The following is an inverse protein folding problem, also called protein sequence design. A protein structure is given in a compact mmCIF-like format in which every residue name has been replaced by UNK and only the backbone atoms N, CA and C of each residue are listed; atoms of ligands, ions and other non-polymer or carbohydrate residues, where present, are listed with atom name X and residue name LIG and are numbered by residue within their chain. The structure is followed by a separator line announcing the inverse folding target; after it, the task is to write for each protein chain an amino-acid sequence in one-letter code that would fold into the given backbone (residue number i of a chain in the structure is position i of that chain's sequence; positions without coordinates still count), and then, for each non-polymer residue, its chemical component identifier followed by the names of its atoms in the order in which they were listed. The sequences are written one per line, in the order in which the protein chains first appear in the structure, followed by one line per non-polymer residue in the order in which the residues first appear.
data_IF_989741809132
#
_entry.id   IF_989741809132
#
_cell.length_a   1.000
_cell.length_b   1.000
_cell.length_c   1.000
_cell.angle_alpha   90.00
_cell.angle_beta   90.00
_cell.angle_gamma   90.00
#
_symmetry.space_group_name_H-M   'P 1'
#
loop_
_entity.id
_entity.type
_entity.pdbx_description
1 polymer ?
#
# COMPACT_ATOMS: atom_id res chain seq x y z
N UNK A 1 56.81 3.87 -44.87
CA UNK A 1 57.71 3.70 -43.85
C UNK A 1 57.12 5.11 -43.51
N UNK A 2 57.23 5.39 -41.74
CA UNK A 2 57.35 6.57 -40.91
C UNK A 2 55.84 6.71 -40.69
N UNK A 3 55.46 6.39 -39.48
CA UNK A 3 55.65 6.34 -37.93
C UNK A 3 54.60 7.11 -37.67
N UNK A 4 53.54 6.19 -36.54
CA UNK A 4 52.30 6.26 -35.69
C UNK A 4 53.03 7.69 -34.69
N UNK A 5 52.13 8.42 -34.32
CA UNK A 5 52.01 9.49 -33.63
C UNK A 5 51.18 9.41 -32.83
N UNK A 6 52.08 8.66 -30.81
CA UNK A 6 51.31 8.29 -30.31
C UNK A 6 50.60 9.28 -29.17
N UNK A 7 49.44 8.96 -29.23
CA UNK A 7 48.29 10.28 -28.21
C UNK A 7 48.91 9.92 -26.38
N UNK A 8 49.26 10.82 -26.28
CA UNK A 8 49.88 11.18 -24.83
C UNK A 8 48.16 11.06 -24.15
N UNK A 9 47.76 10.54 -23.53
CA UNK A 9 46.78 10.53 -22.31
C UNK A 9 47.35 10.37 -20.89
N UNK A 10 46.51 11.77 -20.88
CA UNK A 10 46.83 12.86 -19.75
C UNK A 10 46.02 12.55 -18.56
N UNK A 11 46.48 11.57 -17.34
CA UNK A 11 45.96 10.91 -16.22
C UNK A 11 45.93 12.18 -15.35
N UNK A 12 44.27 11.80 -15.43
CA UNK A 12 43.41 13.28 -14.65
C UNK A 12 42.96 12.35 -13.29
N UNK A 13 44.16 12.81 -12.13
CA UNK A 13 43.28 12.00 -10.65
C UNK A 13 41.70 11.51 -10.69
N UNK A 14 41.40 10.95 -10.38
CA UNK A 14 39.82 10.62 -10.47
C UNK A 14 39.45 11.34 -8.84
N UNK A 15 39.11 12.27 -8.54
CA UNK A 15 39.19 12.54 -6.94
C UNK A 15 37.98 12.08 -6.64
N UNK A 16 38.10 11.36 -5.94
CA UNK A 16 37.23 10.65 -4.79
C UNK A 16 35.94 11.09 -4.39
N UNK A 17 34.60 10.75 -5.02
CA UNK A 17 33.53 12.06 -4.20
C UNK A 17 33.48 12.58 -2.80
N UNK A 18 33.52 13.76 -2.60
CA UNK A 18 33.50 14.34 -1.54
C UNK A 18 32.42 13.75 -0.68
N UNK A 19 32.33 13.11 0.46
CA UNK A 19 30.93 12.97 1.07
C UNK A 19 30.51 14.13 1.49
N UNK A 20 29.22 14.30 0.81
CA UNK A 20 28.49 15.21 0.79
C UNK A 20 27.58 14.93 2.20
N UNK A 21 28.37 16.56 3.44
CA UNK A 21 27.97 16.16 4.91
C UNK A 21 26.54 16.82 5.21
N UNK A 22 25.84 17.20 4.19
CA UNK A 22 24.48 18.04 4.50
C UNK A 22 23.92 16.81 5.26
N UNK A 23 23.10 16.45 6.21
CA UNK A 23 22.09 15.45 6.98
C UNK A 23 20.70 15.32 5.39
N UNK A 24 21.19 14.45 5.15
CA UNK A 24 20.13 13.69 3.96
C UNK A 24 18.88 13.51 5.11
N UNK A 25 17.68 14.48 4.25
CA UNK A 25 16.57 14.51 5.52
C UNK A 25 15.54 14.03 4.30
N UNK A 26 14.78 12.55 4.64
CA UNK A 26 13.72 11.91 3.76
C UNK A 26 12.33 13.09 4.00
N UNK A 27 11.68 12.93 3.12
CA UNK A 27 10.08 13.69 3.58
C UNK A 27 9.32 12.61 2.74
N UNK A 28 7.97 12.76 3.78
CA UNK A 28 6.80 11.66 2.98
C UNK A 28 6.06 13.04 2.69
N UNK A 29 5.84 13.46 1.15
CA UNK A 29 4.94 14.20 1.07
C UNK A 29 3.12 13.43 0.52
N UNK A 30 3.19 12.23 1.05
CA UNK A 30 1.66 11.52 0.16
C UNK A 30 1.16 11.41 1.97
N UNK A 31 1.45 11.89 2.83
CA UNK A 31 0.97 11.87 4.31
C UNK A 31 -0.11 13.43 4.35
N UNK A 32 -1.06 13.65 4.79
CA UNK A 32 -1.75 14.57 4.58
C UNK A 32 -0.94 16.37 5.48
N UNK A 33 -0.43 16.15 6.34
CA UNK A 33 0.80 16.67 6.82
C UNK A 33 2.18 16.05 6.79
N UNK A 34 3.66 17.03 6.23
CA UNK A 34 4.61 16.92 5.77
C UNK A 34 5.35 16.20 6.58
N UNK A 35 5.99 14.94 6.79
CA UNK A 35 6.41 14.29 7.64
C UNK A 35 7.90 14.21 7.33
N UNK A 36 9.23 14.44 8.16
CA UNK A 36 10.78 14.24 7.64
C UNK A 36 10.80 13.66 8.95
N UNK A 37 12.12 12.52 7.99
CA UNK A 37 13.03 11.57 8.92
C UNK A 37 14.56 11.52 9.05
N UNK A 38 15.28 11.77 9.79
CA UNK A 38 16.68 12.26 10.17
C UNK A 38 17.27 10.43 9.18
N UNK A 39 16.78 9.70 8.95
CA UNK A 39 17.34 8.24 8.01
C UNK A 39 16.60 7.64 7.36
N UNK A 40 17.09 7.13 6.09
CA UNK A 40 16.59 6.15 5.21
C UNK A 40 15.30 5.29 5.72
N UNK A 41 15.96 4.37 6.77
CA UNK A 41 15.32 3.11 7.40
C UNK A 41 13.93 3.82 8.06
N UNK A 42 13.93 4.69 8.83
CA UNK A 42 12.74 5.43 9.53
C UNK A 42 11.47 5.59 8.47
N UNK A 43 12.05 6.12 7.29
CA UNK A 43 11.39 6.81 5.73
C UNK A 43 10.59 5.46 5.65
N UNK A 44 11.54 4.76 4.95
CA UNK A 44 11.13 3.35 4.53
C UNK A 44 10.22 2.58 5.46
N UNK A 45 10.28 2.54 6.62
CA UNK A 45 9.37 1.96 7.19
C UNK A 45 8.09 2.44 7.90
N UNK A 46 8.37 3.58 7.21
CA UNK A 46 6.76 4.95 7.23
C UNK A 46 6.41 4.32 6.22
N UNK A 47 6.32 4.29 4.83
CA UNK A 47 6.06 3.91 3.59
C UNK A 47 5.77 2.91 3.75
N UNK A 48 6.62 1.77 4.12
CA UNK A 48 5.96 0.17 4.14
C UNK A 48 4.28 0.51 4.67
N UNK A 49 4.53 0.77 5.69
CA UNK A 49 3.39 1.04 6.94
C UNK A 49 2.07 1.81 6.52
N UNK A 50 2.51 3.08 5.76
CA UNK A 50 1.70 3.73 5.57
C UNK A 50 1.10 4.00 4.08
N UNK A 51 1.81 3.34 3.10
CA UNK A 51 2.03 3.67 1.77
C UNK A 51 1.54 2.65 0.53
N UNK A 52 1.99 1.34 1.60
CA UNK A 52 2.45 0.35 0.36
C UNK A 52 1.09 -0.44 -0.19
N UNK A 53 -0.13 -0.54 0.52
CA UNK A 53 -1.28 -0.78 0.32
C UNK A 53 -2.38 0.80 0.28
N UNK A 54 -1.72 1.72 -0.31
CA UNK A 54 -2.69 2.99 -0.30
C UNK A 54 -3.59 2.55 -1.63
N UNK A 55 -4.50 2.84 -1.37
CA UNK A 55 -5.72 3.06 -2.72
C UNK A 55 -5.38 4.77 -2.98
N UNK A 56 -4.74 4.34 -4.89
CA UNK A 56 -4.51 5.35 -5.43
C UNK A 56 -5.70 6.51 -5.88
N UNK A 57 -6.91 6.18 -5.83
CA UNK A 57 -8.04 6.89 -6.14
C UNK A 57 -8.59 7.65 -4.85
N UNK A 58 -8.61 6.98 -3.74
CA UNK A 58 -9.46 7.76 -2.81
C UNK A 58 -8.55 7.68 -1.38
N UNK A 59 -7.04 7.84 -1.75
CA UNK A 59 -6.28 8.11 -0.39
C UNK A 59 -6.29 6.94 0.87
N UNK A 60 -7.42 6.00 0.89
CA UNK A 60 -7.43 5.48 1.64
C UNK A 60 -6.65 4.02 1.98
N UNK A 61 -5.80 3.73 3.20
CA UNK A 61 -4.81 3.34 3.76
C UNK A 61 -5.31 1.63 3.77
N UNK A 62 -4.40 0.58 3.56
CA UNK A 62 -5.37 -0.83 3.75
C UNK A 62 -4.01 -1.62 4.70
N UNK A 63 -4.59 -2.73 5.11
CA UNK A 63 -3.14 -3.51 6.12
C UNK A 63 -2.38 -4.74 5.30
N UNK A 64 -3.37 -4.82 4.37
CA UNK A 64 -2.55 -5.66 3.32
C UNK A 64 -2.42 -5.71 1.91
N UNK A 65 -2.30 -6.31 0.80
CA UNK A 65 -2.50 -6.29 -0.54
C UNK A 65 -3.99 -6.61 -0.66
N UNK A 66 -4.50 -8.14 0.41
CA UNK A 66 -5.99 -8.48 -0.34
C UNK A 66 -7.12 -7.43 0.23
N UNK A 67 -6.76 -6.76 1.25
CA UNK A 67 -7.42 -5.74 1.57
C UNK A 67 -7.89 -4.54 0.49
N UNK A 68 -6.84 -3.99 0.13
CA UNK A 68 -6.75 -3.36 -1.02
C UNK A 68 -7.51 -3.55 -2.66
N UNK A 69 -7.28 -5.06 -2.58
CA UNK A 69 -7.98 -5.40 -3.87
C UNK A 69 -9.54 -5.21 -3.50
N UNK A 70 -10.01 -6.30 -2.06
CA UNK A 70 -11.19 -6.13 -1.81
C UNK A 70 -11.78 -4.76 -2.28
N UNK A 71 -11.39 -3.54 -1.68
CA UNK A 71 -11.75 -2.16 -1.97
C UNK A 71 -11.74 -1.65 -3.62
N UNK A 72 -10.83 -1.78 -4.33
CA UNK A 72 -10.86 -1.51 -5.52
C UNK A 72 -12.01 -2.61 -6.16
N UNK A 73 -11.82 -3.33 -5.94
CA UNK A 73 -13.28 -4.18 -6.40
C UNK A 73 -14.45 -4.22 -6.25
N UNK A 74 -14.87 -3.93 -4.67
CA UNK A 74 -16.13 -3.40 -4.07
C UNK A 74 -17.01 -2.00 -4.10
N UNK A 75 -15.65 -0.79 -4.45
CA UNK A 75 -15.78 0.63 -4.13
C UNK A 75 -15.50 1.50 -5.25
N UNK A 76 -14.70 0.53 -6.00
CA UNK A 76 -13.89 1.54 -7.30
C UNK A 76 -14.06 0.79 -8.67
N UNK A 77 -14.31 -0.39 -8.61
CA UNK A 77 -14.85 -0.79 -9.88
C UNK A 77 -16.25 -0.53 -10.79
N UNK A 78 -16.11 0.21 -11.85
CA UNK A 78 -17.15 0.47 -12.17
C UNK A 78 -18.62 -0.19 -12.74
N UNK A 79 -18.61 -1.51 -12.44
CA UNK A 79 -19.45 -2.46 -12.95
C UNK A 79 -20.36 -2.82 -11.21
N UNK A 80 -19.55 -2.36 -10.27
CA UNK A 80 -20.07 -2.72 -8.78
C UNK A 80 -21.52 -2.07 -8.88
N UNK A 81 -21.35 -1.09 -9.16
CA UNK A 81 -22.60 -0.36 -9.09
C UNK A 81 -24.11 -1.15 -9.67
N UNK A 82 -23.74 -1.52 -11.01
CA UNK A 82 -24.95 -2.29 -11.94
C UNK A 82 -24.67 -3.91 -11.00
N UNK A 83 -23.60 -4.59 -10.68
CA UNK A 83 -24.00 -5.55 -9.67
C UNK A 83 -24.83 -5.35 -8.49
N UNK A 84 -24.72 -3.74 -7.64
CA UNK A 84 -25.42 -3.72 -6.69
C UNK A 84 -26.72 -3.69 -6.53
N UNK A 85 -27.49 -2.86 -7.87
CA UNK A 85 -28.89 -2.90 -8.59
C UNK A 85 -29.57 -3.71 -9.13
N UNK A 86 -28.72 -4.87 -9.23
CA UNK A 86 -29.22 -6.16 -9.48
C UNK A 86 -29.35 -6.90 -8.37
N UNK A 87 -28.64 -6.81 -7.04
CA UNK A 87 -28.62 -7.71 -6.01
C UNK A 87 -27.46 -8.75 -6.67
N UNK A 88 -26.61 -8.64 -7.30
CA UNK A 88 -25.74 -9.87 -7.50
C UNK A 88 -24.73 -9.56 -5.96
N UNK A 89 -23.87 -10.74 -6.09
CA UNK A 89 -23.02 -10.92 -4.77
C UNK A 89 -21.43 -10.34 -5.25
N UNK A 90 -21.51 -9.17 -5.45
CA UNK A 90 -19.96 -8.40 -5.10
C UNK A 90 -19.37 -8.38 -4.09
N UNK A 91 -19.47 -8.44 -3.02
CA UNK A 91 -18.94 -8.23 -1.66
C UNK A 91 -17.87 -9.81 -1.69
N UNK A 92 -16.60 -10.03 -1.40
CA UNK A 92 -16.45 -10.96 -1.63
C UNK A 92 -15.62 -11.14 0.40
N UNK A 93 -15.49 -12.65 0.46
CA UNK A 93 -14.33 -13.26 1.43
C UNK A 93 -13.40 -12.15 1.87
N UNK A 94 -13.18 -12.31 3.17
CA UNK A 94 -11.59 -11.78 3.86
C UNK A 94 -10.59 -12.44 3.09
N UNK A 95 -11.14 -14.00 3.67
CA UNK A 95 -10.02 -15.13 3.42
C UNK A 95 -9.63 -15.49 2.65
N UNK A 96 -8.33 -15.87 2.08
CA UNK A 96 -7.78 -16.74 1.48
C UNK A 96 -8.04 -18.34 1.47
N UNK A 97 -8.49 -18.37 0.62
CA UNK A 97 -9.62 -19.31 -0.45
C UNK A 97 -10.56 -20.30 0.52
N UNK A 98 -11.32 -19.07 0.49
CA UNK A 98 -13.00 -18.91 0.69
C UNK A 98 -13.08 -17.87 -0.47
N UNK A 99 -14.02 -18.93 -0.97
CA UNK A 99 -14.20 -18.12 -2.72
C UNK A 99 -16.13 -17.89 -2.30
N UNK A 100 -16.23 -17.40 -0.92
CA UNK A 100 -17.84 -17.40 -1.10
C UNK A 100 -18.05 -15.39 -1.36
N UNK A 101 -18.65 -15.17 -1.94
CA UNK A 101 -19.89 -13.98 -2.11
C UNK A 101 -20.47 -13.30 -1.83
N UNK A 102 -21.30 -12.41 -1.38
CA UNK A 102 -22.22 -11.89 -0.49
C UNK A 102 -22.75 -10.29 -1.54
N UNK A 103 -24.26 -10.33 -1.79
CA UNK A 103 -24.52 -9.31 -1.90
C UNK A 103 -24.80 -8.21 -0.70
N UNK A 104 -24.90 -8.39 0.13
CA UNK A 104 -24.95 -7.58 1.80
C UNK A 104 -23.98 -7.71 2.82
N UNK A 105 -23.23 -6.39 3.04
CA UNK A 105 -22.27 -6.60 3.83
C UNK A 105 -22.71 -7.05 5.43
N UNK A 106 -24.12 -7.31 6.05
CA UNK A 106 -24.68 -8.17 7.16
C UNK A 106 -24.24 -9.68 6.59
N UNK A 107 -24.83 -10.02 5.74
CA UNK A 107 -24.27 -11.34 5.33
C UNK A 107 -23.14 -11.77 4.88
N UNK A 108 -22.23 -11.24 4.35
CA UNK A 108 -20.61 -11.49 4.89
C UNK A 108 -19.82 -11.36 6.40
N UNK A 109 -20.62 -10.34 7.17
CA UNK A 109 -19.46 -9.67 8.04
C UNK A 109 -20.61 -11.37 9.13
N UNK A 110 -21.80 -12.07 8.90
CA UNK A 110 -22.12 -13.16 9.80
C UNK A 110 -21.23 -14.48 9.35
N UNK A 111 -21.11 -14.56 8.05
CA UNK A 111 -20.27 -15.78 7.01
C UNK A 111 -18.69 -15.49 8.18
N UNK A 112 -18.26 -14.31 7.92
CA UNK A 112 -17.05 -13.95 8.44
C UNK A 112 -17.34 -14.63 10.48
N UNK A 113 -17.69 -13.95 11.09
CA UNK A 113 -17.83 -14.46 12.37
C UNK A 113 -18.36 -15.82 12.10
N UNK A 114 -18.90 -16.64 11.98
CA UNK A 114 -19.72 -17.74 12.06
C UNK A 114 -18.51 -19.33 11.51
N UNK A 115 -18.18 -18.70 10.15
CA UNK A 115 -17.07 -19.58 9.38
C UNK A 115 -15.95 -19.28 10.10
N UNK A 116 -15.42 -17.97 9.71
CA UNK A 116 -14.00 -17.50 9.87
C UNK A 116 -13.44 -17.31 11.57
N UNK A 117 -14.04 -17.28 12.15
CA UNK A 117 -14.02 -17.02 13.76
C UNK A 117 -13.71 -15.52 14.49
N UNK A 118 -14.06 -14.15 13.51
CA UNK A 118 -13.69 -13.04 13.11
C UNK A 118 -14.39 -12.43 14.55
N UNK A 119 -13.64 -12.04 15.61
CA UNK A 119 -14.41 -11.20 16.40
C UNK A 119 -15.52 -10.10 15.70
N UNK A 120 -16.67 -10.38 16.90
CA UNK A 120 -18.23 -9.53 16.09
C UNK A 120 -17.70 -7.85 16.75
N UNK A 121 -16.53 -7.16 17.12
CA UNK A 121 -15.96 -6.05 17.31
C UNK A 121 -14.98 -5.48 16.45
N UNK A 122 -14.81 -7.00 15.35
CA UNK A 122 -13.97 -6.56 14.18
C UNK A 122 -14.30 -5.27 13.45
N UNK A 123 -13.65 -4.36 12.84
CA UNK A 123 -14.03 -4.03 11.84
C UNK A 123 -14.35 -3.81 10.78
N UNK A 124 -15.59 -4.79 10.44
CA UNK A 124 -15.45 -4.69 8.81
C UNK A 124 -16.07 -4.00 7.83
N UNK A 125 -15.98 -2.59 8.69
CA UNK A 125 -15.95 -1.51 7.21
C UNK A 125 -14.47 -1.30 7.04
N UNK A 126 -13.98 -1.99 7.11
CA UNK A 126 -11.97 -1.51 7.18
C UNK A 126 -12.16 -1.58 5.66
N UNK A 127 -12.86 -2.52 4.36
CA UNK A 127 -12.12 -2.64 3.33
C UNK A 127 -13.27 -1.47 2.44
N UNK A 128 -14.76 -0.77 2.87
CA UNK A 128 -15.07 0.40 2.30
C UNK A 128 -14.06 1.48 3.08
N UNK A 129 -13.80 1.99 4.25
CA UNK A 129 -13.11 2.93 4.82
C UNK A 129 -11.52 3.24 5.08
N UNK A 130 -10.98 2.32 4.74
CA UNK A 130 -9.50 1.93 4.93
C UNK A 130 -9.30 2.32 6.63
N UNK A 131 -8.30 2.03 7.12
CA UNK A 131 -7.65 2.46 8.27
C UNK A 131 -7.45 3.87 8.79
N UNK A 132 -7.75 4.05 9.76
CA UNK A 132 -8.10 5.11 10.51
C UNK A 132 -6.46 5.68 10.87
N UNK A 133 -6.48 7.18 11.01
CA UNK A 133 -5.41 7.92 11.60
C UNK A 133 -4.87 7.09 13.17
N UNK A 134 -3.69 6.57 13.39
CA UNK A 134 -3.37 6.08 14.16
C UNK A 134 -3.97 4.44 14.63
N UNK A 135 -4.42 4.06 13.80
CA UNK A 135 -4.26 2.58 13.91
C UNK A 135 -3.28 1.82 13.11
N UNK A 136 -2.79 0.77 13.77
CA UNK A 136 -2.00 -0.12 13.11
C UNK A 136 -2.51 -1.45 12.89
N UNK A 137 -2.26 -2.19 11.81
CA UNK A 137 -2.79 -3.00 11.43
C UNK A 137 -3.31 -4.18 12.12
N UNK A 138 -4.48 -4.89 12.89
CA UNK A 138 -5.09 -5.53 14.34
C UNK A 138 -4.95 -6.82 13.27
N UNK A 139 -4.70 -7.09 11.63
CA UNK A 139 -4.26 -8.15 11.34
C UNK A 139 -3.16 -8.71 11.09
N UNK A 140 -2.79 -9.84 11.92
CA UNK A 140 -1.40 -10.70 12.08
C UNK A 140 -0.95 -10.41 10.49
N UNK A 141 0.03 -10.16 10.40
CA UNK A 141 0.98 -10.30 8.97
C UNK A 141 1.23 -11.46 9.19
#
# INVERSE_FOLDING_TARGET
MKRSRDDEIEDTPLEDPVPNTNPTTYACSLHPDPISFASLESFESHYSNCHTWMCTTCGARFPSEKFLGLHLDEEHDPYVAISRDRGDKYLACFEDGCDKKFAEYRKRRMHLVDKHGYPKNFRFGLVTKGLQEGEVSLLKQ
#
